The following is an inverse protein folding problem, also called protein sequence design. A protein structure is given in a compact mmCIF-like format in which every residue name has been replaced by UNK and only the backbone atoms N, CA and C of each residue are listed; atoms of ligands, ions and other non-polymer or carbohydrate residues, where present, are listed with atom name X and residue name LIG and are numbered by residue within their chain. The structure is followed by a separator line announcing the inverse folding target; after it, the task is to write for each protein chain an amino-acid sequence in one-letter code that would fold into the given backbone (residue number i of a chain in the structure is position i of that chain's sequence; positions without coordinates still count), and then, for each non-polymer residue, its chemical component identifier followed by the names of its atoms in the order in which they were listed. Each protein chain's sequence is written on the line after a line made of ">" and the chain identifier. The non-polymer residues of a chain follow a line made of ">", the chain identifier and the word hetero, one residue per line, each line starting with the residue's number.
data_IF_752618811360
#
_entry.id   IF_752618811360
#
_cell.length_a   1.000
_cell.length_b   1.000
_cell.length_c   1.000
_cell.angle_alpha   90.00
_cell.angle_beta   90.00
_cell.angle_gamma   90.00
#
_symmetry.space_group_name_H-M   'P 1'
#
loop_
_entity.id
_entity.type
_entity.pdbx_description
1 polymer ?
#
# COMPACT_ATOMS: atom_id res chain seq x y z
N UNK A 1 4.87 8.51 -20.87
CA UNK A 1 5.47 7.99 -20.02
C UNK A 1 5.83 8.51 -18.30
N UNK A 2 5.46 9.71 -18.14
CA UNK A 2 5.33 10.70 -16.53
C UNK A 2 4.26 9.79 -15.99
N UNK A 3 3.13 9.69 -16.06
CA UNK A 3 2.02 8.58 -15.37
C UNK A 3 2.30 7.78 -15.01
N UNK A 4 3.65 6.57 -15.75
CA UNK A 4 3.66 5.42 -15.40
C UNK A 4 4.29 5.16 -13.37
N UNK A 5 5.49 6.47 -13.74
CA UNK A 5 6.32 6.96 -12.90
C UNK A 5 5.72 7.22 -11.83
N UNK A 6 4.38 7.76 -11.97
CA UNK A 6 3.44 8.41 -11.21
C UNK A 6 3.32 7.35 -10.25
N UNK A 7 2.32 6.53 -10.94
CA UNK A 7 1.99 5.30 -9.96
C UNK A 7 2.97 4.51 -9.71
N UNK A 8 4.03 4.31 -10.01
CA UNK A 8 5.27 3.31 -9.49
C UNK A 8 5.58 3.96 -7.94
N UNK A 9 5.36 5.06 -7.96
CA UNK A 9 5.79 5.76 -6.55
C UNK A 9 4.70 5.91 -6.00
N UNK A 10 3.11 6.03 -6.22
CA UNK A 10 2.39 5.86 -5.60
C UNK A 10 2.09 4.57 -5.09
N UNK A 11 2.54 3.04 -5.54
CA UNK A 11 2.36 2.00 -5.10
C UNK A 11 3.66 2.20 -3.92
N UNK A 12 4.38 2.01 -4.50
CA UNK A 12 5.51 1.88 -3.46
C UNK A 12 5.69 2.76 -2.02
N UNK A 13 4.81 3.61 -2.35
CA UNK A 13 5.10 4.84 -0.96
C UNK A 13 3.94 4.11 -0.02
N UNK A 14 2.12 3.43 -1.37
CA UNK A 14 1.33 2.94 -0.10
C UNK A 14 2.15 1.41 0.50
N UNK A 15 3.07 0.95 -0.20
CA UNK A 15 3.37 -0.19 0.21
C UNK A 15 4.44 0.51 1.46
N UNK A 16 5.25 1.40 1.58
CA UNK A 16 5.76 1.77 2.34
C UNK A 16 5.01 1.77 3.55
N UNK A 17 4.18 2.89 3.10
CA UNK A 17 3.09 3.16 4.53
C UNK A 17 2.38 1.83 5.31
N UNK A 18 1.70 1.17 4.40
CA UNK A 18 1.27 -0.11 4.56
C UNK A 18 2.04 -1.26 5.80
N UNK A 19 3.29 -1.11 5.05
CA UNK A 19 3.93 -2.52 5.74
C UNK A 19 5.12 -1.17 6.56
N UNK A 20 4.94 -0.31 7.19
CA UNK A 20 5.38 0.37 8.27
C UNK A 20 4.28 0.62 9.08
N UNK A 21 2.91 0.35 9.01
CA UNK A 21 1.69 0.20 10.07
C UNK A 21 2.09 -1.00 11.32
N UNK A 22 1.57 -0.17 11.82
CA UNK A 22 1.21 -1.31 13.03
C UNK A 22 0.08 -2.67 12.98
N UNK A 23 -0.84 -2.02 12.79
CA UNK A 23 -1.92 -2.66 11.91
C UNK A 23 -2.22 -3.83 10.97
N UNK A 24 -0.83 -3.70 10.20
CA UNK A 24 -0.99 -4.53 9.27
C UNK A 24 -0.59 -6.04 9.45
N UNK A 25 -1.02 -7.26 8.30
CA UNK A 25 -1.13 -8.83 8.64
C UNK A 25 -0.25 -8.84 8.04
N UNK A 26 0.65 -8.84 7.51
CA UNK A 26 1.65 -9.43 6.66
C UNK A 26 3.16 -9.74 7.04
N UNK A 27 3.60 -8.88 7.35
CA UNK A 27 5.14 -9.18 9.01
C UNK A 27 4.60 -9.14 10.27
N UNK A 28 5.33 -10.27 11.18
CA UNK A 28 4.91 -10.25 12.80
C UNK A 28 5.62 -9.05 13.38
N UNK A 29 6.90 -8.20 12.28
CA UNK A 29 7.03 -7.05 12.95
C UNK A 29 6.75 -5.62 12.02
N UNK A 30 6.32 -4.79 12.10
CA UNK A 30 6.44 -3.46 11.39
C UNK A 30 7.60 -2.84 10.80
N UNK A 31 7.72 -2.21 9.68
CA UNK A 31 8.66 -2.33 9.25
C UNK A 31 9.17 -0.57 10.04
N UNK A 32 10.48 -0.32 10.22
CA UNK A 32 11.01 0.58 11.06
C UNK A 32 10.39 1.90 10.81
N UNK A 33 10.37 3.08 11.73
CA UNK A 33 10.01 4.28 11.19
C UNK A 33 10.54 4.81 10.30
N UNK A 34 11.85 4.38 9.91
CA UNK A 34 12.12 5.15 8.59
C UNK A 34 12.01 5.09 7.47
N UNK A 35 11.50 3.90 7.48
CA UNK A 35 9.97 3.48 6.36
C UNK A 35 9.15 4.28 5.86
N UNK A 36 8.29 4.30 6.85
CA UNK A 36 7.25 5.86 7.07
C UNK A 36 8.18 6.70 6.50
N UNK A 37 9.15 7.83 6.89
CA UNK A 37 10.07 8.89 6.21
C UNK A 37 10.32 8.55 5.26
N UNK A 38 10.94 7.32 4.37
CA UNK A 38 10.83 6.81 2.91
C UNK A 38 9.37 6.85 2.37
N UNK A 39 8.22 6.72 2.67
CA UNK A 39 7.33 6.48 2.08
C UNK A 39 6.79 7.85 1.83
N UNK A 40 6.61 8.44 3.20
CA UNK A 40 6.40 10.40 2.82
C UNK A 40 6.98 11.25 1.69
N UNK A 41 8.91 10.45 1.40
CA UNK A 41 9.76 11.12 0.79
C UNK A 41 9.28 10.87 -0.72
N UNK A 42 8.39 9.55 -1.24
CA UNK A 42 7.90 8.98 -2.38
C UNK A 42 6.60 9.39 -2.82
N UNK A 43 5.73 9.97 -1.55
CA UNK A 43 4.29 10.66 -1.49
C UNK A 43 4.41 11.67 -2.60
N UNK A 44 5.33 12.89 -1.90
CA UNK A 44 5.86 13.82 -2.29
C UNK A 44 5.80 14.06 -3.94
N UNK A 45 7.08 13.18 -4.63
CA UNK A 45 7.24 13.24 -6.23
C UNK A 45 6.30 12.83 -6.69
N UNK A 46 5.20 11.84 -6.53
CA UNK A 46 4.41 11.37 -6.71
C UNK A 46 3.10 12.24 -6.88
N UNK A 47 2.72 12.64 -5.78
CA UNK A 47 2.04 13.91 -5.91
C UNK A 47 2.08 15.04 -7.76
N UNK A 48 3.27 15.80 -7.09
CA UNK A 48 3.82 16.68 -8.12
C UNK A 48 4.17 15.87 -9.55
N UNK A 49 4.45 14.71 -9.63
CA UNK A 49 3.78 14.11 -11.17
C UNK A 49 2.73 14.16 -12.22
N UNK A 50 2.21 13.56 -10.96
CA UNK A 50 0.51 13.65 -11.10
C UNK A 50 -0.01 14.75 -11.51
N UNK A 51 0.44 15.84 -10.82
CA UNK A 51 -0.23 17.25 -10.81
C UNK A 51 0.68 18.05 -11.80
N UNK A 52 1.53 17.35 -12.40
CA UNK A 52 2.38 17.86 -13.85
C UNK A 52 1.81 17.83 -15.26
N UNK A 53 1.36 15.90 -15.38
CA UNK A 53 0.54 15.07 -15.96
C UNK A 53 -0.87 15.35 -16.39
N UNK A 54 -1.59 16.03 -15.36
CA UNK A 54 -2.95 16.06 -15.58
C UNK A 54 -3.77 17.26 -15.44
N UNK A 55 -2.96 18.32 -14.52
CA UNK A 55 -3.44 19.65 -13.74
C UNK A 55 -3.67 19.19 -12.17
N UNK A 56 -3.49 20.79 -11.65
CA UNK A 56 -3.77 20.53 -10.29
C UNK A 56 -4.41 20.10 -9.80
N UNK A 57 -5.86 20.08 -9.90
CA UNK A 57 -7.16 19.30 -9.86
C UNK A 57 -6.92 18.00 -9.73
N UNK A 58 -7.31 17.71 -11.22
CA UNK A 58 -7.03 16.41 -11.65
C UNK A 58 -5.89 15.46 -10.75
N UNK A 59 -4.68 16.24 -11.18
CA UNK A 59 -3.90 15.08 -10.48
C UNK A 59 -3.74 15.06 -9.25
N UNK A 60 -4.14 15.81 -8.15
CA UNK A 60 -4.38 15.82 -6.60
C UNK A 60 -5.64 14.79 -6.75
N UNK A 61 -6.48 14.84 -7.41
CA UNK A 61 -7.34 14.28 -6.98
C UNK A 61 -7.12 12.27 -7.43
N UNK A 62 -6.89 12.49 -8.83
CA UNK A 62 -5.63 11.04 -9.04
C UNK A 62 -4.98 10.67 -7.91
N UNK A 63 -3.92 11.09 -7.43
CA UNK A 63 -3.28 10.77 -6.78
C UNK A 63 -3.76 10.50 -5.43
N UNK A 64 -4.71 11.12 -4.90
CA UNK A 64 -5.25 10.91 -3.56
C UNK A 64 -5.79 9.39 -3.89
N UNK A 65 -6.71 9.58 -4.53
CA UNK A 65 -7.13 8.34 -5.04
C UNK A 65 -6.65 6.87 -5.31
N UNK A 66 -5.67 7.00 -6.40
CA UNK A 66 -5.13 5.88 -5.97
C UNK A 66 -4.05 5.48 -5.14
N UNK A 67 -3.43 6.63 -4.53
CA UNK A 67 -2.79 6.07 -2.83
C UNK A 67 -3.99 5.30 -2.06
N UNK A 68 -5.41 5.83 -2.00
CA UNK A 68 -6.05 5.22 -1.27
C UNK A 68 -6.52 3.89 -1.78
N UNK A 69 -6.69 3.51 -2.86
CA UNK A 69 -6.71 2.45 -3.87
C UNK A 69 -5.94 1.48 -3.14
N UNK A 70 -4.68 1.82 -3.58
CA UNK A 70 -3.61 0.93 -3.19
C UNK A 70 -3.56 0.69 -1.78
N UNK A 71 -3.69 1.41 -0.51
CA UNK A 71 -3.72 0.83 0.62
C UNK A 71 -4.64 -0.01 0.94
N UNK A 72 -5.79 0.42 0.22
CA UNK A 72 -7.43 -0.94 0.76
C UNK A 72 -6.85 -1.77 0.23
N UNK A 73 -6.38 -1.88 -1.27
CA UNK A 73 -6.44 -3.44 -2.05
C UNK A 73 -5.25 -4.12 -0.94
N UNK A 74 -4.11 -3.53 -0.50
CA UNK A 74 -3.11 -3.96 0.35
C UNK A 74 -3.61 -4.99 1.65
N UNK A 75 -4.35 -4.11 2.31
CA UNK A 75 -4.77 -4.54 3.40
C UNK A 75 -5.87 -5.56 2.98
N UNK A 76 -7.10 -5.58 2.30
CA UNK A 76 -7.85 -6.71 1.82
C UNK A 76 -7.06 -8.27 1.37
N UNK A 77 -5.65 -7.96 0.51
CA UNK A 77 -5.18 -9.02 0.44
C UNK A 77 -4.29 -9.82 1.31
N UNK A 78 -3.68 -8.51 2.82
CA UNK A 78 -3.50 -8.86 3.75
C UNK A 78 -4.09 -10.03 4.86
N UNK A 79 -5.31 -9.51 4.58
CA UNK A 79 -6.47 -10.28 5.33
C UNK A 79 -7.51 -11.45 4.89
N UNK A 80 -7.39 -11.57 2.63
CA UNK A 80 -7.49 -12.47 3.14
C UNK A 80 -6.51 -14.07 2.85
N UNK A 81 -5.26 -13.48 2.40
CA UNK A 81 -4.46 -14.51 3.01
C UNK A 81 -4.24 -14.79 4.12
N UNK A 82 -4.58 -14.19 5.17
CA UNK A 82 -4.47 -14.58 7.10
C UNK A 82 -5.53 -15.41 6.72
N UNK A 83 -6.71 -14.98 6.60
CA UNK A 83 -7.76 -15.79 6.07
C UNK A 83 -8.03 -17.49 6.17
N UNK A 84 -7.24 -17.44 4.69
CA UNK A 84 -7.19 -18.33 4.11
C UNK A 84 -5.94 -19.61 4.90
N UNK A 85 -5.07 -19.23 5.54
CA UNK A 85 -4.07 -19.69 6.35
C UNK A 85 -4.88 -20.07 7.42
N UNK A 86 -5.55 -19.57 8.11
CA UNK A 86 -6.41 -19.77 9.30
C UNK A 86 -7.56 -20.81 9.00
N UNK A 87 -8.11 -21.25 7.59
CA UNK A 87 -8.67 -22.21 7.66
C UNK A 87 -8.27 -23.44 7.83
N UNK A 88 -6.97 -23.58 6.81
CA UNK A 88 -6.07 -24.12 6.41
C UNK A 88 -5.66 -25.09 7.55
N UNK A 89 -5.47 -24.11 8.57
CA UNK A 89 -4.88 -24.92 9.86
C UNK A 89 -6.31 -25.83 10.82
N UNK A 90 -7.37 -25.19 10.63
CA UNK A 90 -8.46 -25.62 11.40
C UNK A 90 -8.77 -27.22 10.83
N UNK A 91 -8.71 -27.51 9.63
CA UNK A 91 -9.17 -28.68 9.06
C UNK A 91 -7.74 -29.70 9.47
N UNK A 92 -6.34 -28.92 9.10
CA UNK A 92 -5.47 -30.02 9.94
C UNK A 92 -5.97 -30.66 11.09
N UNK A 93 -6.05 -30.14 12.09
CA UNK A 93 -6.91 -30.16 13.15
C UNK A 93 -7.86 -30.88 13.82
N UNK A 94 -8.28 -30.62 12.77
CA UNK A 94 -9.95 -31.59 13.08
C UNK A 94 -10.00 -33.21 12.48
N UNK A 95 -8.82 -33.67 11.85
CA UNK A 95 -8.56 -34.83 11.59
C UNK A 95 -7.37 -35.70 12.18
N UNK A 96 -6.79 -35.21 13.32
CA UNK A 96 -5.95 -35.80 14.65
C UNK A 96 -6.49 -36.25 15.44
#
# INVERSE_FOLDING_TARGET
>A
MLWTGALLLTLLAATLFYLADREQRWLDRPLPMVARWLGVGLTVPAALLWVWSQGLGVGLMFWLWSQAAFLIVLALLAAHQHDSFQKGNRMSRGRS
#
